data_IF_179487373604
#
_entry.id   IF_179487373604
#
_cell.length_a   1.000
_cell.length_b   1.000
_cell.length_c   1.000
_cell.angle_alpha   90.00
_cell.angle_beta   90.00
_cell.angle_gamma   90.00
#
_symmetry.space_group_name_H-M   'P 1'
#
loop_
_entity.id
_entity.type
_entity.pdbx_description
1 polymer ?
#
# COMPACT_ATOMS: atom_id res chain seq x y z
N UNK A 1 14.93 11.43 -2.26
CA UNK A 1 14.29 10.90 -1.28
C UNK A 1 13.21 10.97 -0.69
N UNK A 2 11.97 10.17 -0.66
CA UNK A 2 10.84 10.50 0.10
C UNK A 2 10.78 10.05 1.61
N UNK A 3 10.28 10.67 2.50
CA UNK A 3 10.51 11.11 3.94
C UNK A 3 8.64 11.23 4.64
N UNK A 4 8.30 10.20 4.91
CA UNK A 4 6.75 10.43 5.36
C UNK A 4 6.47 9.06 6.29
N UNK A 5 5.07 9.48 6.55
CA UNK A 5 4.44 8.23 7.46
C UNK A 5 3.16 7.72 6.64
N UNK A 6 2.65 6.37 7.44
CA UNK A 6 1.18 6.40 7.34
C UNK A 6 0.38 7.02 7.83
N UNK A 7 -1.06 6.80 7.69
CA UNK A 7 -2.18 7.72 8.12
C UNK A 7 -3.62 6.84 7.48
N UNK A 8 -3.99 6.69 8.92
CA UNK A 8 -5.16 6.17 9.25
C UNK A 8 -6.39 7.43 9.44
N UNK A 9 -7.76 6.99 8.78
CA UNK A 9 -8.60 8.03 8.77
C UNK A 9 -9.16 7.27 10.23
N UNK A 10 -8.69 7.38 11.41
CA UNK A 10 -9.70 7.33 12.57
C UNK A 10 -9.07 7.79 13.90
N UNK A 11 -10.38 8.55 15.00
CA UNK A 11 -9.60 8.42 16.03
C UNK A 11 -10.80 9.15 16.63
N UNK A 12 -10.49 8.16 18.21
CA UNK A 12 -11.06 8.34 19.42
C UNK A 12 -11.77 9.55 19.97
N UNK A 13 -12.87 9.46 19.62
CA UNK A 13 -14.07 8.82 19.89
C UNK A 13 -14.97 9.00 18.65
N UNK A 14 -14.67 9.56 17.60
CA UNK A 14 -15.05 9.68 16.23
C UNK A 14 -15.05 8.52 15.03
N UNK A 15 -13.92 7.19 15.42
CA UNK A 15 -13.77 6.62 14.56
C UNK A 15 -13.61 6.97 12.95
N UNK A 16 -14.28 6.54 11.87
CA UNK A 16 -13.70 6.80 10.55
C UNK A 16 -14.31 8.26 10.35
N UNK A 17 -15.25 8.40 11.01
CA UNK A 17 -16.03 9.84 10.53
C UNK A 17 -15.93 10.91 11.46
N UNK A 18 -14.12 11.29 11.50
CA UNK A 18 -13.51 12.44 12.23
C UNK A 18 -14.09 13.49 11.26
N UNK A 19 -14.35 14.49 12.69
CA UNK A 19 -14.54 16.25 11.85
C UNK A 19 -13.15 16.30 11.19
N UNK A 20 -13.44 17.68 10.30
CA UNK A 20 -12.03 17.94 8.96
C UNK A 20 -11.41 18.98 9.76
N UNK A 21 -11.55 19.35 11.31
CA UNK A 21 -10.72 19.91 11.87
C UNK A 21 -9.29 18.81 11.91
N UNK A 22 -9.57 17.53 12.32
CA UNK A 22 -8.80 16.59 12.38
C UNK A 22 -8.14 16.41 11.32
N UNK A 23 -8.47 16.46 10.38
CA UNK A 23 -7.96 15.98 9.09
C UNK A 23 -6.39 16.93 9.00
N UNK A 24 -7.42 18.77 8.91
CA UNK A 24 -6.22 19.73 8.97
C UNK A 24 -4.96 19.63 9.98
N UNK A 25 -5.84 19.51 11.58
CA UNK A 25 -4.49 18.77 12.72
C UNK A 25 -3.31 17.53 11.97
N UNK A 26 -3.97 16.45 11.40
CA UNK A 26 -2.89 15.64 11.28
C UNK A 26 -1.92 15.95 9.84
N UNK A 27 -2.46 16.39 9.10
CA UNK A 27 -1.57 16.74 7.83
C UNK A 27 -0.59 18.26 8.00
N UNK A 28 -1.27 18.81 9.05
CA UNK A 28 0.29 19.78 8.99
C UNK A 28 0.99 19.47 10.23
N UNK A 29 0.53 18.34 11.27
CA UNK A 29 1.83 17.83 12.37
C UNK A 29 2.56 17.00 11.45
N UNK A 30 1.79 16.24 10.35
CA UNK A 30 3.05 15.29 9.55
C UNK A 30 3.91 16.49 8.52
N UNK A 31 3.30 17.40 7.68
CA UNK A 31 4.25 18.34 7.17
C UNK A 31 5.31 18.95 8.02
N UNK A 32 4.85 19.39 9.79
CA UNK A 32 5.55 19.82 10.44
C UNK A 32 7.06 19.09 10.85
N UNK A 33 7.02 17.80 10.74
CA UNK A 33 7.56 16.95 11.08
C UNK A 33 8.79 16.80 9.74
N UNK A 34 8.53 17.41 8.91
CA UNK A 34 9.81 17.58 7.90
C UNK A 34 9.20 16.78 6.84
N UNK A 35 7.98 15.84 6.90
CA UNK A 35 7.33 14.75 6.31
C UNK A 35 7.03 15.56 4.69
N UNK A 36 7.86 14.83 3.67
CA UNK A 36 7.44 15.63 1.76
C UNK A 36 6.24 13.97 1.24
N UNK A 37 6.15 12.64 1.91
CA UNK A 37 5.28 11.80 1.55
C UNK A 37 4.26 11.58 2.69
N UNK A 38 2.99 10.98 2.25
CA UNK A 38 1.98 10.77 2.99
C UNK A 38 1.71 9.22 2.67
N UNK A 39 1.76 8.24 3.12
CA UNK A 39 0.56 6.94 2.83
C UNK A 39 -0.73 7.07 3.11
N UNK A 40 -1.64 7.05 2.24
CA UNK A 40 -3.52 7.13 3.28
C UNK A 40 -3.70 5.63 2.90
N UNK A 41 -3.32 5.10 4.55
CA UNK A 41 -3.46 3.10 4.51
C UNK A 41 -4.71 3.16 4.91
N UNK A 42 -5.20 2.33 5.01
CA UNK A 42 -5.25 1.12 3.68
C UNK A 42 -6.93 1.37 2.84
N UNK A 43 -7.15 2.78 2.57
CA UNK A 43 -8.76 3.09 2.02
C UNK A 43 -8.41 4.44 1.21
N UNK A 44 -9.12 4.56 0.31
CA UNK A 44 -9.59 6.00 0.14
C UNK A 44 -9.73 6.96 1.72
N UNK A 45 -9.15 7.91 1.42
CA UNK A 45 -9.63 8.58 3.19
C UNK A 45 -10.64 10.20 2.50
N UNK A 46 -10.86 10.85 3.43
CA UNK A 46 -11.81 12.48 3.08
C UNK A 46 -11.06 13.21 2.25
N UNK A 47 -11.24 13.33 0.87
CA UNK A 47 -10.86 14.70 -0.19
C UNK A 47 -10.03 15.77 0.63
N UNK A 48 -10.35 16.02 1.82
CA UNK A 48 -10.12 17.31 2.31
C UNK A 48 -8.45 17.20 2.67
N UNK A 49 -8.22 15.56 3.13
CA UNK A 49 -6.83 15.37 3.14
C UNK A 49 -6.11 15.30 1.97
N UNK A 50 -6.44 14.78 0.21
CA UNK A 50 -6.34 15.23 -0.46
C UNK A 50 -6.12 17.00 -0.71
N UNK A 51 -6.67 17.80 -0.55
CA UNK A 51 -6.79 18.95 -0.64
C UNK A 51 -5.42 19.66 -0.12
N UNK A 52 -5.38 18.87 0.97
CA UNK A 52 -3.97 19.39 1.84
C UNK A 52 -3.07 19.20 1.44
N UNK A 53 -2.74 17.72 1.58
CA UNK A 53 -1.23 17.48 0.46
C UNK A 53 -1.16 18.06 -0.79
N UNK A 54 -1.97 18.54 -0.92
CA UNK A 54 -1.99 19.00 -2.89
C UNK A 54 -1.38 20.78 -1.99
N UNK A 55 -1.65 21.19 -1.25
CA UNK A 55 -1.64 22.74 -0.51
C UNK A 55 -0.12 22.85 -0.32
N UNK A 56 0.10 21.43 0.64
CA UNK A 56 1.58 21.65 1.92
C UNK A 56 2.86 20.95 0.70
N UNK A 57 2.20 20.39 -0.43
CA UNK A 57 3.29 19.73 -1.49
C UNK A 57 3.82 18.42 -0.37
N UNK A 58 2.93 17.84 -0.57
CA UNK A 58 3.31 16.34 0.01
C UNK A 58 3.09 15.23 -0.98
N UNK A 59 3.52 14.10 -1.01
CA UNK A 59 3.20 13.41 -2.36
C UNK A 59 2.49 12.10 -1.38
N UNK A 60 1.36 12.08 -2.17
CA UNK A 60 0.20 10.38 -1.92
C UNK A 60 0.62 9.15 -1.93
N UNK A 61 0.68 8.02 -1.48
CA UNK A 61 -0.22 7.12 -2.02
C UNK A 61 -1.28 6.72 -1.52
N UNK A 62 -2.24 6.44 -1.69
CA UNK A 62 -3.52 6.63 -1.93
C UNK A 62 -3.70 5.09 -2.56
N UNK A 63 -4.67 4.31 -1.43
CA UNK A 63 -4.79 2.61 -2.26
C UNK A 63 -6.14 2.23 -1.18
N UNK A 64 -7.04 1.48 -2.24
CA UNK A 64 -8.38 0.47 -2.09
C UNK A 64 -8.13 -0.62 -0.55
N UNK A 65 -8.57 -0.78 0.07
CA UNK A 65 -8.88 -1.76 0.96
C UNK A 65 -9.01 -3.31 0.78
N UNK A 66 -7.54 -4.00 0.38
CA UNK A 66 -6.84 -5.25 0.21
C UNK A 66 -6.31 -5.29 0.84
N UNK A 67 -6.60 -6.29 2.09
CA UNK A 67 -6.00 -6.35 3.00
C UNK A 67 -5.50 -7.48 3.62
N UNK A 68 -4.29 -8.03 3.59
CA UNK A 68 -3.70 -9.34 4.80
C UNK A 68 -3.85 -10.45 4.14
N UNK A 69 -5.42 -10.85 3.35
CA UNK A 69 -6.25 -12.07 2.40
C UNK A 69 -7.29 -11.52 1.31
N UNK A 70 -6.86 -12.16 0.39
CA UNK A 70 -8.08 -11.92 -0.76
C UNK A 70 -9.58 -13.13 -0.18
N UNK A 71 -10.40 -13.23 -0.95
CA UNK A 71 -11.46 -14.15 -1.41
C UNK A 71 -11.38 -14.42 -2.75
N UNK A 72 -11.34 -16.04 -2.89
CA UNK A 72 -11.60 -16.20 -4.07
C UNK A 72 -12.88 -16.53 -4.90
N UNK A 73 -13.42 -15.23 -5.28
CA UNK A 73 -14.80 -15.00 -6.13
C UNK A 73 -15.41 -14.41 -6.40
N UNK A 74 -15.88 -14.52 -7.35
CA UNK A 74 -16.43 -13.11 -8.48
C UNK A 74 -16.89 -11.65 -8.10
N UNK A 75 -17.51 -11.67 -6.85
CA UNK A 75 -18.06 -10.51 -6.08
C UNK A 75 -17.13 -10.03 -5.57
N UNK A 76 -15.93 -10.75 -4.98
CA UNK A 76 -14.92 -10.04 -4.00
C UNK A 76 -14.12 -9.36 -5.47
N UNK A 77 -13.75 -9.88 -6.50
CA UNK A 77 -13.26 -9.40 -7.39
C UNK A 77 -13.85 -8.07 -8.12
N UNK A 78 -14.92 -7.43 -8.29
CA UNK A 78 -15.82 -6.88 -9.03
C UNK A 78 -15.95 -5.71 -7.84
N UNK A 79 -16.23 -5.89 -6.63
CA UNK A 79 -15.84 -4.90 -5.44
C UNK A 79 -14.48 -4.15 -5.19
N UNK A 80 -13.38 -5.13 -5.76
CA UNK A 80 -11.82 -4.54 -5.80
C UNK A 80 -12.12 -3.64 -7.15
N UNK A 81 -12.31 -4.26 -8.21
CA UNK A 81 -12.68 -3.56 -9.85
C UNK A 81 -13.28 -1.81 -9.41
N UNK A 82 -14.80 -2.08 -8.64
CA UNK A 82 -15.36 -1.15 -8.57
C UNK A 82 -14.75 0.16 -7.65
N UNK A 83 -14.21 -0.49 -6.42
CA UNK A 83 -13.19 0.57 -5.89
C UNK A 83 -12.14 0.85 -6.39
N UNK A 84 -11.38 0.26 -7.39
CA UNK A 84 -9.99 1.33 -7.91
C UNK A 84 -10.63 2.11 -8.83
N UNK A 85 -11.48 1.81 -9.48
CA UNK A 85 -12.10 2.91 -10.50
C UNK A 85 -12.96 4.01 -9.87
N UNK A 86 -13.25 3.87 -9.08
CA UNK A 86 -14.26 4.84 -7.99
C UNK A 86 -13.04 5.62 -7.33
N UNK A 87 -11.91 5.88 -6.95
CA UNK A 87 -10.75 5.90 -6.08
C UNK A 87 -10.05 6.58 -7.29
N UNK A 88 -9.45 6.46 -8.46
CA UNK A 88 -8.68 6.64 -9.27
C UNK A 88 -9.45 7.86 -10.26
N UNK A 89 -10.83 7.40 -10.62
CA UNK A 89 -11.85 8.65 -11.04
C UNK A 89 -12.19 9.96 -9.77
N UNK A 90 -12.51 9.80 -9.16
CA UNK A 90 -12.50 10.53 -7.89
C UNK A 90 -11.21 11.51 -7.77
N UNK A 91 -10.10 11.09 -6.95
CA UNK A 91 -9.14 11.46 -6.76
C UNK A 91 -8.31 11.90 -8.24
N UNK A 92 -8.43 11.85 -9.48
CA UNK A 92 -7.51 11.72 -10.60
C UNK A 92 -7.08 13.26 -10.80
N UNK A 93 -7.85 14.22 -10.08
CA UNK A 93 -7.15 15.63 -10.30
C UNK A 93 -6.30 16.30 -9.52
N UNK A 94 -5.98 15.41 -7.75
CA UNK A 94 -4.91 15.66 -7.15
C UNK A 94 -3.64 15.52 -7.52
N UNK A 95 -3.24 16.68 -7.74
CA UNK A 95 -1.61 16.53 -8.15
C UNK A 95 -0.69 15.21 -6.96
N UNK A 96 -0.91 15.85 -6.04
CA UNK A 96 -0.31 15.09 -4.57
C UNK A 96 -0.34 14.08 -5.22
N UNK A 97 -1.44 13.08 -5.47
CA UNK A 97 -1.52 11.82 -5.49
C UNK A 97 -0.86 10.90 -6.66
N UNK A 98 0.41 10.44 -6.09
CA UNK A 98 1.56 9.85 -7.22
C UNK A 98 1.43 8.50 -7.32
N UNK A 99 0.83 8.07 -6.23
CA UNK A 99 0.78 6.51 -6.27
C UNK A 99 -0.62 6.00 -5.76
N UNK A 100 -0.92 5.16 -7.11
CA UNK A 100 -1.99 4.27 -6.54
C UNK A 100 -2.20 3.03 -6.15
N UNK A 101 -2.66 2.05 -5.07
CA UNK A 101 -2.37 1.13 -4.44
C UNK A 101 -3.48 0.46 -4.71
N UNK A 102 -3.40 -0.99 -4.35
CA UNK A 102 -4.65 -1.80 -4.23
C UNK A 102 -4.26 -3.43 -3.57
N UNK A 103 -3.11 -3.08 -2.83
CA UNK A 103 -2.71 -4.60 -2.00
C UNK A 103 -1.85 -4.39 -1.18
N UNK A 104 -2.11 -4.84 -0.04
CA UNK A 104 -1.59 -4.50 1.31
C UNK A 104 -0.95 -5.96 2.16
N UNK A 105 -0.45 -6.84 1.98
CA UNK A 105 0.11 -7.72 2.98
C UNK A 105 -0.52 -8.87 2.40
N UNK A 106 -1.17 -9.12 1.73
CA UNK A 106 -2.44 -10.22 1.16
C UNK A 106 -1.73 -11.82 1.41
N UNK A 107 0.09 -11.62 1.51
CA UNK A 107 0.30 -13.29 2.03
C UNK A 107 0.65 -13.57 3.72
N UNK A 108 0.39 -12.72 4.26
CA UNK A 108 0.85 -12.64 5.81
C UNK A 108 0.04 -13.43 6.40
N UNK A 109 -1.30 -13.44 6.43
CA UNK A 109 -2.16 -14.15 6.55
C UNK A 109 -2.48 -15.64 5.79
N UNK A 110 -2.32 -15.96 5.43
CA UNK A 110 -2.25 -17.50 4.36
C UNK A 110 -2.21 -18.12 5.23
N UNK A 111 -0.59 -18.36 6.39
CA UNK A 111 -0.79 -19.50 7.05
C UNK A 111 -1.50 -19.89 7.75
N UNK A 112 -2.39 -18.68 8.51
CA UNK A 112 -3.28 -18.93 9.38
C UNK A 112 -4.45 -19.13 9.12
N UNK A 113 -4.90 -18.82 7.93
CA UNK A 113 -6.28 -18.56 7.00
C UNK A 113 -6.73 -19.34 6.41
N UNK A 114 -5.36 -19.80 5.44
CA UNK A 114 -5.95 -20.78 4.38
C UNK A 114 -5.19 -21.84 5.11
N UNK A 115 -5.98 -23.54 4.15
CA UNK A 115 -5.05 -24.65 4.43
C UNK A 115 -4.28 -25.41 3.45
N UNK A 116 -2.82 -25.38 4.38
CA UNK A 116 -1.50 -25.70 3.34
C UNK A 116 -1.58 -26.20 2.12
N UNK A 117 -2.51 -27.78 1.95
CA UNK A 117 -3.00 -27.62 0.95
C UNK A 117 -3.08 -26.66 -0.75
N UNK A 118 -3.72 -25.74 -0.01
CA UNK A 118 -4.52 -24.54 -0.92
C UNK A 118 -3.52 -23.57 -1.15
N UNK A 119 -2.33 -23.41 0.03
CA UNK A 119 -1.57 -22.40 -0.68
C UNK A 119 -1.31 -21.80 -2.09
N UNK A 120 -0.51 -23.00 -2.74
CA UNK A 120 -0.22 -22.54 -4.01
C UNK A 120 -1.05 -22.02 -4.97
N UNK A 121 -2.43 -22.58 -4.99
CA UNK A 121 -3.84 -22.00 -5.34
C UNK A 121 -3.97 -20.53 -5.17
N UNK A 122 -3.76 -20.34 -3.80
CA UNK A 122 -4.04 -19.06 -3.32
C UNK A 122 -3.06 -18.22 -3.67
N UNK A 123 -1.58 -17.95 -3.63
CA UNK A 123 -0.65 -17.44 -4.37
C UNK A 123 -0.89 -17.30 -5.83
N UNK A 124 -1.20 -17.93 -6.77
CA UNK A 124 -1.61 -17.98 -8.37
C UNK A 124 -2.72 -17.06 -8.43
N UNK A 125 -4.02 -17.64 -7.42
CA UNK A 125 -5.09 -16.28 -7.68
C UNK A 125 -4.91 -15.04 -6.59
N UNK A 126 -3.72 -14.80 -6.13
CA UNK A 126 -3.23 -13.65 -5.46
C UNK A 126 -2.51 -12.41 -6.88
N UNK A 127 -1.71 -13.28 -7.71
CA UNK A 127 -0.93 -12.65 -8.65
C UNK A 127 -1.60 -12.44 -9.86
N UNK A 128 -2.72 -13.61 -10.11
CA UNK A 128 -3.72 -13.22 -11.25
C UNK A 128 -5.13 -12.00 -10.66
N UNK A 129 -5.01 -11.85 -9.45
CA UNK A 129 -5.89 -10.84 -9.44
C UNK A 129 -5.30 -9.30 -8.74
N UNK A 130 -3.67 -9.39 -8.72
CA UNK A 130 -2.65 -8.07 -8.83
C UNK A 130 -2.66 -7.82 -10.39
N UNK A 131 -2.25 -8.56 -11.03
CA UNK A 131 -2.15 -8.57 -12.48
C UNK A 131 -3.16 -7.93 -13.27
N UNK A 132 -4.58 -8.67 -12.71
CA UNK A 132 -5.73 -7.99 -13.07
C UNK A 132 -6.13 -6.77 -13.14
N UNK A 133 -5.85 -6.25 -11.58
CA UNK A 133 -6.18 -4.74 -10.93
C UNK A 133 -4.93 -3.67 -11.87
N UNK A 134 -3.98 -4.48 -12.07
CA UNK A 134 -2.88 -3.66 -12.55
C UNK A 134 -3.33 -3.33 -14.15
N UNK A 135 -3.69 -4.04 -14.77
CA UNK A 135 -4.38 -3.77 -16.36
C UNK A 135 -5.27 -2.78 -15.92
N UNK A 136 -6.25 -3.14 -15.15
CA UNK A 136 -7.77 -2.04 -14.91
C UNK A 136 -6.90 -0.67 -14.65
N UNK A 137 -5.76 -0.73 -13.61
CA UNK A 137 -5.27 0.43 -13.12
C UNK A 137 -4.84 1.44 -14.28
N UNK A 138 -3.89 0.37 -15.24
CA UNK A 138 -3.40 1.46 -16.13
C UNK A 138 -4.47 1.69 -17.51
N UNK A 139 -5.61 1.08 -17.40
CA UNK A 139 -6.68 1.58 -18.34
C UNK A 139 -6.91 3.10 -17.99
N UNK A 140 -7.33 3.46 -16.06
CA UNK A 140 -8.10 4.27 -16.01
C UNK A 140 -6.88 5.50 -15.76
N UNK A 141 -5.73 5.40 -15.58
CA UNK A 141 -4.67 6.12 -15.58
C UNK A 141 -3.26 5.70 -16.06
N UNK A 142 -2.55 5.94 -16.81
CA UNK A 142 -1.14 6.04 -17.66
C UNK A 142 -0.29 6.61 -17.04
N UNK A 143 -0.24 8.01 -16.41
CA UNK A 143 0.54 8.77 -15.93
C UNK A 143 0.97 8.77 -14.49
N UNK A 144 0.22 7.74 -13.77
CA UNK A 144 1.19 7.43 -12.08
C UNK A 144 1.26 6.07 -12.12
N UNK A 145 2.22 6.45 -10.98
CA UNK A 145 2.90 4.70 -10.75
C UNK A 145 1.56 4.13 -9.77
N UNK A 146 1.65 2.51 -10.43
CA UNK A 146 1.18 1.84 -9.64
C UNK A 146 2.31 1.71 -8.24
N UNK A 147 1.50 0.93 -7.27
CA UNK A 147 2.24 0.39 -5.96
C UNK A 147 1.66 -0.84 -5.05
N UNK A 148 1.94 -1.64 -4.17
CA UNK A 148 1.12 -2.23 -3.50
C UNK A 148 2.35 -2.41 -2.72
N UNK A 149 1.92 -2.72 -1.21
CA UNK A 149 3.05 -3.22 -0.11
C UNK A 149 3.04 -4.74 0.30
N UNK A 150 4.34 -4.66 0.41
CA UNK A 150 4.27 -6.90 0.48
C UNK A 150 4.75 -6.71 2.28
N UNK A 151 4.52 -7.79 3.07
CA UNK A 151 5.08 -7.94 4.34
C UNK A 151 6.16 -8.55 4.02
N UNK A 152 6.99 -8.42 4.58
CA UNK A 152 9.00 -9.04 4.63
C UNK A 152 9.12 -10.38 4.29
N UNK A 153 8.10 -11.05 4.00
CA UNK A 153 8.29 -12.50 3.32
C UNK A 153 8.46 -12.57 2.07
N UNK A 154 9.69 -13.56 1.75
CA UNK A 154 10.39 -13.43 -0.02
C UNK A 154 9.79 -14.14 -0.75
N UNK A 155 8.63 -15.06 -0.04
CA UNK A 155 7.61 -16.03 -0.38
C UNK A 155 6.40 -14.81 -1.92
N UNK A 156 6.88 -13.61 -1.61
CA UNK A 156 6.00 -12.18 -2.14
C UNK A 156 7.09 -12.47 -3.44
N UNK A 157 7.94 -12.42 -3.39
CA UNK A 157 9.24 -12.32 -4.80
C UNK A 157 9.08 -14.20 -5.39
N UNK A 158 9.32 -15.09 -4.56
CA UNK A 158 9.29 -16.55 -5.18
C UNK A 158 7.80 -16.64 -6.14
N UNK A 159 6.75 -16.18 -5.50
CA UNK A 159 5.58 -16.28 -6.65
C UNK A 159 5.31 -14.95 -7.65
N UNK A 160 6.42 -14.15 -7.93
CA UNK A 160 6.48 -13.00 -8.82
C UNK A 160 5.10 -12.21 -8.89
N UNK A 161 4.90 -11.47 -7.25
CA UNK A 161 3.79 -10.76 -6.70
C UNK A 161 4.74 -9.33 -7.11
N UNK A 162 6.08 -9.12 -6.51
CA UNK A 162 6.57 -8.34 -6.39
C UNK A 162 6.92 -7.46 -7.76
N UNK A 163 6.64 -8.31 -9.18
CA UNK A 163 7.09 -7.35 -10.52
C UNK A 163 5.39 -7.26 -10.86
N UNK A 164 4.79 -6.86 -10.14
CA UNK A 164 3.35 -7.01 -10.68
C UNK A 164 3.36 -5.04 -10.97
N UNK A 165 3.84 -4.64 -9.70
CA UNK A 165 3.53 -2.88 -9.78
C UNK A 165 4.60 -2.10 -10.38
N UNK A 166 4.33 -1.08 -10.88
CA UNK A 166 5.59 -0.08 -10.65
C UNK A 166 6.87 0.25 -10.15
N UNK A 167 6.15 0.11 -8.67
CA UNK A 167 7.13 0.27 -7.55
C UNK A 167 6.39 -0.97 -6.48
N UNK A 168 7.33 -0.86 -5.46
CA UNK A 168 6.89 -2.58 -4.33
C UNK A 168 7.45 -1.16 -3.10
N UNK A 169 6.16 -1.50 -2.16
CA UNK A 169 6.43 -1.02 -0.45
C UNK A 169 6.83 -2.21 -0.36
N UNK A 170 7.71 -2.57 1.06
CA UNK A 170 8.07 -3.20 2.23
C UNK A 170 7.54 -2.55 3.40
N UNK A 171 6.60 -3.71 4.30
CA UNK A 171 6.13 -3.41 5.03
C UNK A 171 7.19 -3.90 6.24
N UNK A 172 8.18 -3.66 6.97
CA UNK A 172 9.32 -4.16 7.97
C UNK A 172 9.14 -3.89 9.27
N UNK A 173 9.34 -4.99 9.82
CA UNK A 173 8.79 -5.11 11.66
C UNK A 173 9.96 -5.10 12.47
N UNK A 174 11.25 -4.99 12.38
CA UNK A 174 12.24 -5.12 12.66
C UNK A 174 12.13 -4.64 14.11
N UNK A 175 12.68 -4.86 15.23
CA UNK A 175 12.62 -3.87 16.39
C UNK A 175 10.73 -3.60 16.86
N UNK A 176 9.85 -4.07 16.27
CA UNK A 176 8.20 -4.28 16.33
C UNK A 176 7.88 -5.20 17.12
N UNK A 177 7.59 -6.39 15.97
CA UNK A 177 7.02 -7.58 16.10
C UNK A 177 8.26 -8.75 16.07
N UNK A 178 9.69 -8.20 15.49
CA UNK A 178 11.04 -9.62 15.51
C UNK A 178 11.74 -8.71 15.50
N UNK A 179 12.75 -9.18 16.18
CA UNK A 179 14.44 -9.10 16.25
C UNK A 179 14.31 -7.42 17.26
N UNK A 180 15.55 -6.88 17.24
CA UNK A 180 16.10 -5.57 17.95
C UNK A 180 15.92 -4.47 16.54
N UNK A 181 16.16 -3.62 17.53
CA UNK A 181 15.97 -2.40 15.90
C UNK A 181 17.63 -2.19 15.21
N UNK A 182 18.81 -3.24 15.82
CA UNK A 182 20.03 -3.33 15.02
C UNK A 182 19.80 -4.08 14.19
N UNK A 183 18.86 -5.08 14.17
CA UNK A 183 18.51 -6.22 13.24
C UNK A 183 17.92 -5.69 11.88
N UNK A 184 17.33 -4.09 11.57
CA UNK A 184 16.60 -3.85 10.28
C UNK A 184 17.78 -3.14 9.41
N UNK A 185 18.85 -2.79 9.41
CA UNK A 185 20.04 -2.60 8.53
C UNK A 185 20.73 -4.29 8.40
N UNK A 186 20.36 -5.40 8.69
CA UNK A 186 20.95 -6.74 8.61
C UNK A 186 19.63 -7.33 7.67
N UNK A 187 18.70 -7.19 8.16
CA UNK A 187 17.64 -7.75 7.62
C UNK A 187 17.54 -7.08 5.84
N UNK A 188 18.06 -5.92 5.66
CA UNK A 188 17.59 -5.47 4.53
C UNK A 188 18.90 -5.58 3.20
N UNK A 189 19.96 -5.57 4.28
CA UNK A 189 21.08 -5.87 3.19
C UNK A 189 21.20 -7.52 2.97
N UNK A 190 20.87 -8.35 3.78
CA UNK A 190 20.46 -9.53 3.46
C UNK A 190 19.08 -9.95 2.22
N UNK A 191 18.52 -8.89 2.28
CA UNK A 191 17.52 -9.17 1.55
C UNK A 191 18.17 -8.30 -0.18
N UNK A 192 18.20 -7.46 0.01
CA UNK A 192 19.69 -7.02 -1.23
C UNK A 192 20.47 -7.45 -1.90
N UNK A 193 21.02 -8.58 -1.13
CA UNK A 193 21.96 -8.79 -1.69
C UNK A 193 21.24 -10.67 -2.86
N UNK A 194 20.04 -11.02 -2.28
CA UNK A 194 19.07 -12.01 -2.69
C UNK A 194 18.49 -11.76 -3.90
N UNK A 195 18.39 -10.33 -3.81
CA UNK A 195 17.50 -9.84 -4.83
C UNK A 195 17.87 -8.71 -5.56
N UNK A 196 18.83 -8.58 -6.09
CA UNK A 196 19.31 -7.38 -6.85
C UNK A 196 18.85 -5.99 -7.11
N UNK A 197 17.82 -6.88 -7.78
CA UNK A 197 17.19 -6.05 -9.12
C UNK A 197 15.84 -4.84 -7.96
N UNK A 198 16.07 -5.27 -6.57
CA UNK A 198 15.12 -4.36 -5.70
C UNK A 198 15.44 -2.95 -5.63
N UNK A 199 16.87 -3.15 -5.58
CA UNK A 199 17.40 -1.49 -5.73
C UNK A 199 17.11 -0.35 -6.12
N UNK A 200 16.41 -0.35 -7.54
CA UNK A 200 15.71 0.91 -8.47
C UNK A 200 14.93 1.24 -8.17
N UNK A 201 13.81 0.22 -7.77
CA UNK A 201 12.79 1.38 -7.88
C UNK A 201 11.41 0.72 -5.91
N UNK A 202 12.39 0.47 -4.91
CA UNK A 202 11.77 0.42 -3.73
C UNK A 202 11.22 1.33 -2.67
N UNK A 203 10.04 1.50 -2.23
CA UNK A 203 10.08 2.52 -0.88
C UNK A 203 10.34 1.41 0.51
N UNK A 204 11.12 2.18 1.70
CA UNK A 204 10.91 1.07 2.66
C UNK A 204 10.83 1.93 3.66
N UNK A 205 9.25 1.71 4.15
CA UNK A 205 8.75 2.13 5.26
C UNK A 205 8.81 1.51 6.69
#
# INVERSE_FOLDING_TARGET
>A
KLLGTNRHQDQYPYGIAVPQWVHYRDVHLIKSMGANFLRLAHYPQDETVLHLCDSLGLIVWEEIPIVDIIADNVTFRINCETQLKEMVRQHYNHPSVVFWGYMNETINQVYYRVAKEEWQSYFKKTVELAKHLEDLLKQEDKSRLSVMACGGSTVNNDIGLTEVTDVMGWNLYQGWYVGGFSDFEKYTDEDFQKYPDFLEDEFIE
#
